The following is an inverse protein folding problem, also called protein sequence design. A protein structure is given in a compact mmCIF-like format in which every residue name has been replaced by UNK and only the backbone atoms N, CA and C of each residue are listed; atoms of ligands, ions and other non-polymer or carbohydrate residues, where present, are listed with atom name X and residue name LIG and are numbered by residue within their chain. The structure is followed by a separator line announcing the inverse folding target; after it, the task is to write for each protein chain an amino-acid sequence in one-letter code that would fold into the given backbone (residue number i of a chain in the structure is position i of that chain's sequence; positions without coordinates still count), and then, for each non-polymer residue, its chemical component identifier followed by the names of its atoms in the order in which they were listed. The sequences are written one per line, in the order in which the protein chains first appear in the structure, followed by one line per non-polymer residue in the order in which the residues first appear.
data_IF_009021430820
#
_entry.id   IF_009021430820
#
_cell.length_a   1.000
_cell.length_b   1.000
_cell.length_c   1.000
_cell.angle_alpha   90.00
_cell.angle_beta   90.00
_cell.angle_gamma   90.00
#
_symmetry.space_group_name_H-M   'P 1'
#
loop_
_entity.id
_entity.type
_entity.pdbx_description
1 polymer ?
#
# COMPACT_ATOMS: atom_id res chain seq x y z
N UNK A 1 9.44 -4.89 -5.40
CA UNK A 1 7.92 -4.12 -5.33
C UNK A 1 7.17 -4.95 -6.61
N UNK A 2 7.93 -4.70 -7.96
CA UNK A 2 7.01 -5.29 -8.91
C UNK A 2 6.40 -6.18 -8.73
N UNK A 3 5.88 -7.54 -8.44
CA UNK A 3 5.25 -8.74 -8.09
C UNK A 3 3.85 -8.33 -7.40
N UNK A 4 4.27 -7.41 -6.08
CA UNK A 4 3.46 -6.69 -5.15
C UNK A 4 2.03 -5.55 -5.86
N UNK A 5 2.93 -4.94 -7.05
CA UNK A 5 1.85 -4.31 -7.33
C UNK A 5 1.44 -4.86 -8.48
N UNK A 6 1.99 -5.75 -9.13
CA UNK A 6 0.67 -6.71 -10.28
C UNK A 6 -0.51 -7.27 -9.35
N UNK A 7 -0.10 -7.92 -8.30
CA UNK A 7 -1.03 -8.36 -8.10
C UNK A 7 -1.67 -7.27 -7.10
N UNK A 8 -1.69 -6.18 -7.09
CA UNK A 8 -2.71 -5.26 -6.15
C UNK A 8 -3.39 -4.74 -7.58
N UNK A 9 -2.93 -4.82 -8.42
CA UNK A 9 -3.70 -4.22 -9.86
C UNK A 9 -4.95 -5.29 -10.24
N UNK A 10 -4.43 -6.85 -10.14
CA UNK A 10 -5.73 -7.84 -10.13
C UNK A 10 -6.65 -7.58 -9.16
N UNK A 11 -6.42 -7.45 -7.58
CA UNK A 11 -7.46 -6.84 -6.64
C UNK A 11 -7.97 -5.48 -7.26
N UNK A 12 -7.42 -4.95 -7.39
CA UNK A 12 -8.23 -3.59 -8.28
C UNK A 12 -9.14 -3.64 -9.17
N UNK A 13 -9.10 -4.82 -9.90
CA UNK A 13 -10.04 -5.35 -11.26
C UNK A 13 -10.78 -6.41 -11.00
N UNK A 14 -10.85 -6.97 -9.55
CA UNK A 14 -12.14 -7.81 -8.99
C UNK A 14 -13.33 -6.94 -9.00
N UNK A 15 -14.73 -7.52 -9.15
CA UNK A 15 -15.52 -7.43 -8.93
C UNK A 15 -16.20 -7.62 -7.71
N UNK A 16 -15.48 -8.13 -6.43
CA UNK A 16 -16.09 -8.77 -5.57
C UNK A 16 -15.03 -8.80 -4.54
N UNK A 17 -15.10 -8.32 -3.55
CA UNK A 17 -13.74 -8.38 -2.16
C UNK A 17 -13.38 -9.52 -1.44
N UNK A 18 -11.95 -9.57 -1.32
CA UNK A 18 -11.29 -10.50 -1.19
C UNK A 18 -11.42 -11.08 0.56
N UNK A 19 -11.57 -12.10 0.80
CA UNK A 19 -11.72 -12.27 2.31
C UNK A 19 -10.64 -11.57 3.61
N UNK A 20 -10.82 -11.59 4.43
CA UNK A 20 -9.85 -11.40 5.30
C UNK A 20 -8.40 -11.15 5.35
N UNK A 21 -8.57 -13.19 5.51
CA UNK A 21 -7.23 -13.65 5.66
C UNK A 21 -5.92 -13.88 4.40
N UNK A 22 -6.92 -13.87 2.67
CA UNK A 22 -5.97 -13.58 2.37
C UNK A 22 -5.12 -11.63 1.79
N UNK A 23 -6.46 -10.56 2.55
CA UNK A 23 -5.63 -9.47 2.67
C UNK A 23 -4.90 -9.56 3.46
N UNK A 24 -5.23 -10.11 5.13
CA UNK A 24 -3.80 -9.65 5.51
C UNK A 24 -2.65 -10.70 5.06
N UNK A 25 -2.76 -11.53 4.38
CA UNK A 25 -1.53 -12.39 3.68
C UNK A 25 -1.16 -11.69 2.54
N UNK A 26 -1.50 -10.69 1.76
CA UNK A 26 -1.01 -9.77 1.06
C UNK A 26 -0.32 -8.66 1.79
N UNK A 27 -1.55 -8.48 2.51
CA UNK A 27 -0.30 -7.10 3.59
C UNK A 27 0.67 -7.44 4.29
N UNK A 28 0.94 -8.56 4.33
CA UNK A 28 2.00 -8.89 5.88
C UNK A 28 3.27 -9.29 4.75
N UNK A 29 2.99 -9.90 3.26
CA UNK A 29 3.84 -9.86 2.59
C UNK A 29 5.14 -8.51 1.71
N UNK A 30 4.27 -7.49 1.58
CA UNK A 30 4.24 -6.31 1.40
C UNK A 30 5.19 -5.71 2.53
N UNK A 31 4.36 -5.64 3.50
CA UNK A 31 5.44 -5.26 4.70
C UNK A 31 7.06 -6.32 5.09
N UNK A 32 6.54 -7.52 5.05
CA UNK A 32 8.27 -8.36 4.95
C UNK A 32 9.16 -7.48 4.07
N UNK A 33 8.45 -7.67 2.82
CA UNK A 33 9.42 -7.24 1.69
C UNK A 33 10.05 -5.83 2.50
N UNK A 34 9.12 -4.73 2.96
CA UNK A 34 9.86 -3.65 2.79
C UNK A 34 10.71 -3.45 4.48
N UNK A 35 10.53 -4.48 5.27
CA UNK A 35 10.97 -4.71 6.10
C UNK A 35 12.50 -5.21 5.54
N UNK A 36 12.47 -6.00 4.81
CA UNK A 36 13.78 -6.17 4.12
C UNK A 36 14.50 -5.87 3.21
N UNK A 37 14.40 -4.86 2.01
CA UNK A 37 14.63 -4.65 0.96
C UNK A 37 14.36 -2.74 0.55
N UNK A 38 13.83 -2.03 1.98
CA UNK A 38 13.19 -0.71 2.33
C UNK A 38 14.46 0.10 1.51
N UNK A 39 15.65 0.20 2.00
CA UNK A 39 16.98 0.70 1.70
C UNK A 39 17.39 0.85 0.49
N UNK A 40 17.53 -0.40 -0.47
CA UNK A 40 17.12 -0.67 -2.00
C UNK A 40 16.62 -0.04 -3.05
N UNK A 41 14.94 0.04 -2.12
CA UNK A 41 13.93 0.34 -3.48
C UNK A 41 14.36 1.57 -4.12
N UNK A 42 14.42 1.65 -5.76
CA UNK A 42 14.89 2.90 -6.46
C UNK A 42 13.23 3.61 -6.47
N UNK A 43 13.35 5.04 -7.30
CA UNK A 43 12.62 5.64 -6.89
C UNK A 43 11.00 5.01 -7.79
N UNK A 44 10.99 3.97 -8.43
CA UNK A 44 9.60 3.50 -9.16
C UNK A 44 9.20 2.54 -8.30
N UNK A 45 9.97 1.91 -7.15
CA UNK A 45 9.39 0.75 -6.62
C UNK A 45 9.02 1.70 -4.78
N UNK A 46 9.57 2.80 -5.00
CA UNK A 46 9.19 3.27 -3.82
C UNK A 46 7.69 4.29 -4.20
N UNK A 47 7.63 4.24 -5.13
CA UNK A 47 5.97 5.30 -5.28
C UNK A 47 5.14 3.93 -5.31
N UNK A 48 5.92 2.55 -5.99
CA UNK A 48 4.84 1.83 -6.22
C UNK A 48 4.17 1.18 -4.81
N UNK A 49 4.81 0.93 -4.22
CA UNK A 49 4.79 0.77 -2.37
C UNK A 49 4.23 1.75 -1.80
N UNK A 50 4.29 3.14 -2.07
CA UNK A 50 3.65 3.80 -0.98
C UNK A 50 2.54 4.15 -1.63
N UNK A 51 1.71 3.86 -3.17
CA UNK A 51 0.54 3.43 -4.00
C UNK A 51 -0.14 2.38 -2.98
N UNK A 52 0.57 1.12 -2.84
CA UNK A 52 0.23 0.01 -2.35
C UNK A 52 -0.50 0.57 -0.20
N UNK A 53 0.81 0.95 0.05
CA UNK A 53 0.51 1.27 1.50
C UNK A 53 -1.02 2.18 1.49
N UNK A 54 -1.03 3.38 0.48
CA UNK A 54 -2.27 4.21 0.23
C UNK A 54 -3.86 3.25 0.11
N UNK A 55 -3.44 2.31 -0.76
CA UNK A 55 -4.77 1.69 -0.99
C UNK A 55 -5.15 0.90 0.23
N UNK A 56 -4.23 -0.10 1.01
CA UNK A 56 -4.14 -0.89 2.07
C UNK A 56 -5.27 -0.01 3.28
N UNK A 57 -4.65 1.12 3.39
CA UNK A 57 -4.68 2.01 4.44
C UNK A 57 -6.46 2.04 4.39
N UNK A 58 -6.89 2.86 2.95
CA UNK A 58 -8.51 3.17 2.49
C UNK A 58 -9.52 2.14 2.70
N UNK A 59 -8.53 1.06 2.18
CA UNK A 59 -9.76 -0.20 2.42
C UNK A 59 -9.90 -0.88 3.80
N UNK A 60 -8.82 -1.22 4.45
CA UNK A 60 -8.61 -1.21 5.96
C UNK A 60 -9.55 -0.42 6.68
N UNK A 61 -9.92 0.67 6.59
CA UNK A 61 -10.39 2.05 7.31
C UNK A 61 -12.10 1.50 7.15
N UNK A 62 -12.26 1.32 5.55
CA UNK A 62 -13.69 1.09 5.32
C UNK A 62 -13.76 -0.11 5.64
N UNK A 63 -13.02 -1.39 5.35
CA UNK A 63 -13.60 -3.12 6.22
C UNK A 63 -14.01 -2.30 7.67
N UNK A 64 -13.09 -1.75 8.26
CA UNK A 64 -13.38 -1.40 9.77
C UNK A 64 -14.57 -1.03 10.18
N UNK A 65 -15.29 -0.21 9.53
CA UNK A 65 -16.25 0.32 9.26
C UNK A 65 -17.20 -0.89 9.41
N UNK A 66 -17.07 -1.54 7.93
CA UNK A 66 -18.07 -2.44 7.94
C UNK A 66 -17.89 -3.56 8.44
N UNK A 67 -17.10 -3.88 8.99
CA UNK A 67 -16.72 -5.64 9.74
C UNK A 67 -16.58 -5.51 10.83
N UNK A 68 -17.40 -5.30 12.56
CA UNK A 68 -17.24 -4.62 13.34
C UNK A 68 -16.31 -5.86 14.03
N UNK A 69 -16.54 -7.20 13.92
CA UNK A 69 -15.87 -7.94 14.57
C UNK A 69 -14.47 -8.15 14.40
N UNK A 70 -13.76 -7.29 13.05
CA UNK A 70 -12.62 -7.32 12.58
C UNK A 70 -12.06 -6.21 12.47
N UNK A 71 -12.78 -4.86 13.10
CA UNK A 71 -12.34 -3.79 13.08
C UNK A 71 -10.95 -3.71 13.79
N UNK A 72 -11.10 -4.13 14.70
CA UNK A 72 -9.30 -4.14 15.62
C UNK A 72 -8.55 -4.49 14.48
N UNK A 73 -8.44 -6.09 14.14
CA UNK A 73 -7.43 -6.01 13.04
C UNK A 73 -7.03 -5.20 11.81
N UNK A 74 -8.21 -4.89 11.17
CA UNK A 74 -8.13 -3.50 10.01
C UNK A 74 -7.67 -2.62 10.67
N UNK A 75 -8.20 -2.04 12.07
CA UNK A 75 -7.38 -0.81 12.63
C UNK A 75 -5.67 -0.90 12.22
N UNK A 76 -4.92 -2.20 12.96
CA UNK A 76 -3.68 -2.26 13.12
C UNK A 76 -3.24 -2.09 11.79
N UNK A 77 -4.07 -3.05 10.45
CA UNK A 77 -3.43 -3.08 9.29
C UNK A 77 -3.24 -1.54 8.72
N UNK A 78 -3.89 -0.85 9.26
CA UNK A 78 -4.15 0.77 8.85
C UNK A 78 -3.13 1.60 9.29
N UNK A 79 -2.68 1.39 10.48
CA UNK A 79 -1.77 2.05 11.31
C UNK A 79 -0.29 1.30 11.10
N UNK A 80 -0.27 0.27 10.57
CA UNK A 80 1.44 -0.52 10.21
C UNK A 80 1.34 0.19 9.31
N UNK A 81 0.13 0.50 7.85
CA UNK A 81 0.56 0.81 6.77
C UNK A 81 0.51 2.28 6.63
N UNK A 82 -0.17 3.24 7.39
CA UNK A 82 0.59 4.51 7.69
C UNK A 82 1.74 4.68 7.56
N UNK A 83 2.51 3.96 8.91
CA UNK A 83 4.01 3.74 9.11
C UNK A 83 4.73 3.75 8.25
N UNK A 84 4.61 3.04 7.06
CA UNK A 84 5.47 2.61 6.08
C UNK A 84 5.01 4.20 4.77
N UNK A 85 3.65 4.02 4.63
CA UNK A 85 3.54 5.39 3.57
C UNK A 85 4.23 6.72 3.92
N UNK A 86 4.53 6.51 5.15
CA UNK A 86 5.08 8.00 6.11
C UNK A 86 6.48 7.78 5.38
N UNK A 87 7.30 6.49 5.72
CA UNK A 87 8.46 5.89 5.66
C UNK A 87 9.14 5.95 4.03
N UNK A 88 7.91 6.04 3.27
CA UNK A 88 8.28 5.63 2.01
C UNK A 88 8.26 7.12 1.46
N UNK A 89 7.42 8.19 1.56
CA UNK A 89 7.14 9.55 1.36
C UNK A 89 8.71 10.32 2.12
N UNK A 90 9.06 9.62 3.15
CA UNK A 90 10.61 10.43 3.49
C UNK A 90 11.69 9.90 2.41
N UNK A 91 11.68 8.14 2.17
CA UNK A 91 12.70 8.22 1.19
C UNK A 91 12.52 8.84 -0.77
N UNK A 92 10.97 9.14 -0.75
CA UNK A 92 11.03 9.46 -2.20
C UNK A 92 11.45 11.48 -1.83
N UNK A 93 10.89 11.70 -1.10
CA UNK A 93 11.66 13.22 -0.73
C UNK A 93 13.19 13.05 -0.77
N UNK A 94 13.85 12.32 0.20
CA UNK A 94 15.57 12.11 0.01
C UNK A 94 16.26 11.89 -1.33
N UNK A 95 14.95 11.52 -2.19
CA UNK A 95 15.61 10.95 -3.60
C UNK A 95 15.27 12.42 -4.46
N UNK A 96 14.74 13.63 -3.98
CA UNK A 96 14.81 14.99 -4.80
C UNK A 96 13.03 14.53 -5.30
N UNK A 97 12.39 14.00 -5.10
CA UNK A 97 11.11 14.17 -5.40
C UNK A 97 10.14 15.21 -4.40
N UNK A 98 9.10 16.72 -4.83
CA UNK A 98 8.18 16.77 -3.99
C UNK A 98 7.19 15.87 -3.58
N UNK A 99 6.60 16.90 -2.65
CA UNK A 99 4.98 15.76 -2.25
C UNK A 99 4.03 15.82 -3.25
N UNK A 100 4.16 17.15 -4.47
CA UNK A 100 3.34 16.87 -5.13
C UNK A 100 3.53 15.60 -6.73
N UNK A 101 4.56 15.85 -7.10
CA UNK A 101 5.32 14.95 -7.33
C UNK A 101 5.08 13.18 -7.09
N UNK A 102 4.88 13.12 -5.95
CA UNK A 102 4.69 11.83 -5.48
C UNK A 102 3.52 12.18 -5.94
N UNK A 103 2.15 12.57 -5.39
CA UNK A 103 1.03 12.33 -5.61
C UNK A 103 0.35 12.28 -7.11
N UNK A 104 1.27 13.33 -7.73
CA UNK A 104 1.16 12.75 -9.23
C UNK A 104 1.13 11.44 -10.13
N UNK A 105 2.43 10.74 -9.12
CA UNK A 105 3.14 9.76 -9.81
C UNK A 105 2.26 8.44 -9.12
N UNK A 106 1.49 8.98 -8.06
CA UNK A 106 -0.04 8.10 -7.70
C UNK A 106 -0.98 8.02 -8.27
N UNK A 107 -1.33 8.63 -8.83
CA UNK A 107 -2.72 8.71 -9.44
C UNK A 107 -2.37 8.63 -11.43
N UNK A 108 -1.34 8.92 -11.67
CA UNK A 108 -0.28 7.73 -12.74
C UNK A 108 -1.07 6.71 -12.72
N UNK A 109 0.04 5.84 -11.59
CA UNK A 109 -0.19 4.73 -11.14
C UNK A 109 -2.01 4.66 -11.16
N UNK A 110 -2.61 4.90 -10.61
CA UNK A 110 -4.45 4.63 -10.41
C UNK A 110 -4.96 4.57 -12.08
N UNK A 111 -4.41 5.79 -12.52
CA UNK A 111 -5.11 5.77 -14.03
C UNK A 111 -4.90 4.86 -14.73
N UNK A 112 -3.88 4.25 -14.55
CA UNK A 112 -3.33 3.27 -15.91
C UNK A 112 -3.62 1.77 -15.73
N UNK A 113 -4.53 1.99 -14.08
CA UNK A 113 -5.13 -0.21 -13.44
C UNK A 113 -6.62 0.01 -14.64
#
# INVERSE_FOLDING_TARGET
MEKYFEQMKEYLNMDTEIPYEEFEAYYQDVVAFLNSDYLSLNREDAVKGRFIMSILMSNSQDRAKRYKNLAKKYKKIYDKCQLWAEALTIRLLKMGMTKNQIIQAEQALHDAI
#
